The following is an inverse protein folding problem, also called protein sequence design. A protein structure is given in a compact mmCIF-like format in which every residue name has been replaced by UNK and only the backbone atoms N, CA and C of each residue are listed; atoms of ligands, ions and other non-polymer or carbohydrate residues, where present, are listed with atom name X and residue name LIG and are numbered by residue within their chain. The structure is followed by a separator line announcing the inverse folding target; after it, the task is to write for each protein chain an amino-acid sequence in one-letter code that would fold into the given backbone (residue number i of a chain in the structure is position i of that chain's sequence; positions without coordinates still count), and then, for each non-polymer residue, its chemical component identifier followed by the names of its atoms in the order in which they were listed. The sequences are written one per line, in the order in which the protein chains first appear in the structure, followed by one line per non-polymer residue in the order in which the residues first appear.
data_IF_117634763621
#
_entry.id   IF_117634763621
#
_cell.length_a   1.000
_cell.length_b   1.000
_cell.length_c   1.000
_cell.angle_alpha   90.00
_cell.angle_beta   90.00
_cell.angle_gamma   90.00
#
_symmetry.space_group_name_H-M   'P 1'
#
loop_
_entity.id
_entity.type
_entity.pdbx_description
1 polymer ?
#
# COMPACT_ATOMS: atom_id res chain seq x y z
N UNK A 1 22.33 17.57 -16.72
CA UNK A 1 22.19 18.17 -15.28
C UNK A 1 21.79 16.79 -14.25
N UNK A 2 22.69 16.08 -13.65
CA UNK A 2 22.76 14.70 -12.64
C UNK A 2 23.01 15.40 -11.40
N UNK A 3 21.61 15.79 -10.70
CA UNK A 3 22.40 16.44 -9.61
C UNK A 3 21.87 15.89 -7.77
N UNK A 4 22.12 15.08 -7.15
CA UNK A 4 21.73 14.26 -5.91
C UNK A 4 20.85 13.84 -5.39
N UNK A 5 21.09 12.43 -6.40
CA UNK A 5 20.74 11.51 -5.20
C UNK A 5 22.06 10.60 -4.33
N UNK A 6 21.45 11.42 -3.07
CA UNK A 6 22.46 11.59 -1.51
C UNK A 6 21.56 9.97 -0.82
N UNK A 7 21.86 8.95 -0.59
CA UNK A 7 22.35 8.41 0.48
C UNK A 7 21.75 8.64 1.88
N UNK A 8 20.19 9.07 2.11
CA UNK A 8 20.13 9.30 3.98
C UNK A 8 19.90 7.43 4.25
N UNK A 9 20.10 6.62 4.78
CA UNK A 9 21.31 6.86 5.63
C UNK A 9 20.09 6.91 7.26
N UNK A 10 20.35 5.68 8.00
CA UNK A 10 19.58 5.54 9.21
C UNK A 10 18.90 6.46 10.14
N UNK A 11 17.36 6.06 10.46
CA UNK A 11 16.46 6.66 11.21
C UNK A 11 16.81 6.74 12.24
N UNK A 12 17.07 7.94 13.36
CA UNK A 12 17.37 8.00 14.38
C UNK A 12 15.75 8.08 15.58
N UNK A 13 15.26 6.59 15.39
CA UNK A 13 14.00 6.68 16.29
C UNK A 13 14.31 6.75 17.80
N UNK A 14 13.24 7.33 18.62
CA UNK A 14 13.23 8.26 19.84
C UNK A 14 12.60 6.72 20.43
N UNK A 15 13.08 5.87 21.66
CA UNK A 15 13.60 4.64 22.00
C UNK A 15 12.14 4.11 23.25
N UNK A 16 11.08 3.53 22.58
CA UNK A 16 10.68 2.24 23.21
C UNK A 16 10.77 0.71 21.62
N UNK A 17 11.90 -0.02 22.28
CA UNK A 17 11.73 -1.42 20.80
C UNK A 17 11.86 -1.37 19.75
N UNK A 18 13.24 -0.67 19.30
CA UNK A 18 13.51 -0.25 18.09
C UNK A 18 14.13 -1.48 17.45
N UNK A 19 13.86 -2.88 17.63
CA UNK A 19 14.59 -3.68 17.13
C UNK A 19 13.20 -4.20 16.48
N UNK A 20 12.24 -4.38 17.43
CA UNK A 20 10.78 -4.86 16.78
C UNK A 20 10.27 -3.86 15.87
N UNK A 21 10.44 -2.63 15.43
CA UNK A 21 9.84 -1.65 14.86
C UNK A 21 10.67 -1.99 13.16
N UNK A 22 11.94 -2.32 13.69
CA UNK A 22 12.86 -2.44 12.28
C UNK A 22 12.34 -3.37 11.68
N UNK A 23 12.48 -4.99 12.20
CA UNK A 23 12.16 -5.77 11.73
C UNK A 23 10.77 -5.77 11.22
N UNK A 24 9.74 -5.16 11.48
CA UNK A 24 8.42 -5.02 10.84
C UNK A 24 8.53 -4.45 9.74
N UNK A 25 9.38 -2.98 10.21
CA UNK A 25 9.31 -2.21 8.90
C UNK A 25 10.50 -3.05 7.53
N UNK A 26 11.33 -3.73 7.78
CA UNK A 26 11.92 -4.55 7.06
C UNK A 26 10.77 -5.52 6.17
N UNK A 27 10.60 -6.25 7.18
CA UNK A 27 9.00 -7.09 5.96
C UNK A 27 8.68 -6.70 5.88
N UNK A 28 7.53 -5.14 5.95
CA UNK A 28 7.24 -4.13 4.88
C UNK A 28 8.21 -4.36 3.71
N UNK A 29 8.97 -3.73 3.68
CA UNK A 29 10.08 -3.68 2.74
C UNK A 29 9.98 -4.47 1.75
N UNK A 30 10.09 -5.56 2.23
CA UNK A 30 10.50 -7.13 1.56
C UNK A 30 9.08 -7.77 0.73
N UNK A 31 7.96 -7.34 1.01
CA UNK A 31 6.84 -7.43 0.74
C UNK A 31 6.24 -7.04 -0.70
N UNK A 32 7.14 -5.45 -0.81
CA UNK A 32 6.88 -4.45 -1.86
C UNK A 32 5.31 -4.57 -2.51
N UNK A 33 4.37 -5.24 -1.64
CA UNK A 33 3.00 -5.10 -2.87
C UNK A 33 1.90 -4.34 -2.17
N UNK A 34 2.08 -3.82 -1.15
CA UNK A 34 1.34 -3.65 -0.39
C UNK A 34 0.70 -4.05 0.53
N UNK A 35 1.33 -4.87 1.61
CA UNK A 35 0.47 -5.68 2.14
C UNK A 35 -0.18 -5.92 3.17
N UNK A 36 -1.23 -6.11 3.82
CA UNK A 36 -2.46 -6.16 4.68
C UNK A 36 -1.29 -6.19 6.16
N UNK A 37 -1.74 -5.66 7.37
CA UNK A 37 -1.16 -6.09 8.34
C UNK A 37 -1.40 -7.27 8.90
N UNK A 38 -1.83 -8.49 8.06
CA UNK A 38 -1.54 -9.92 8.12
C UNK A 38 -0.96 -10.56 7.20
N UNK A 39 -0.38 -9.96 6.33
CA UNK A 39 0.71 -10.68 5.49
C UNK A 39 1.79 -10.06 5.42
N UNK A 40 1.73 -8.96 6.81
CA UNK A 40 3.27 -8.59 7.60
C UNK A 40 3.09 -9.58 8.73
N UNK A 41 1.99 -9.78 9.32
CA UNK A 41 2.57 -10.51 10.37
C UNK A 41 2.86 -11.66 10.18
N UNK A 42 2.17 -12.43 9.22
CA UNK A 42 2.99 -14.00 8.76
C UNK A 42 4.30 -14.18 8.76
N UNK A 43 5.04 -12.77 7.82
CA UNK A 43 5.82 -13.29 7.25
C UNK A 43 6.73 -12.63 8.49
N UNK A 44 6.45 -11.53 9.28
CA UNK A 44 7.37 -11.46 10.57
C UNK A 44 7.50 -12.42 11.65
N UNK A 45 6.10 -13.19 11.98
CA UNK A 45 6.46 -14.22 12.26
C UNK A 45 6.95 -15.49 12.46
N UNK A 46 7.37 -15.88 11.06
CA UNK A 46 7.45 -16.82 10.03
C UNK A 46 9.36 -16.97 10.67
N UNK A 47 10.23 -15.46 10.86
CA UNK A 47 11.56 -15.23 11.21
C UNK A 47 11.31 -14.94 12.59
N UNK A 48 10.44 -14.21 13.22
CA UNK A 48 10.10 -13.87 14.68
C UNK A 48 9.48 -14.46 15.95
N UNK A 49 8.82 -15.52 15.87
CA UNK A 49 8.01 -16.35 16.21
C UNK A 49 7.34 -15.36 17.65
N UNK A 50 8.82 -14.83 18.26
CA UNK A 50 8.10 -13.95 19.57
C UNK A 50 7.45 -12.77 19.71
N UNK A 51 7.53 -12.00 17.77
CA UNK A 51 6.84 -11.03 17.86
C UNK A 51 5.21 -11.15 17.23
N UNK A 52 4.34 -11.17 18.21
CA UNK A 52 2.66 -11.21 18.72
C UNK A 52 2.16 -10.47 17.86
N UNK A 53 0.77 -10.75 17.32
CA UNK A 53 0.14 -9.82 16.09
C UNK A 53 -0.31 -8.98 16.70
N UNK A 54 -0.89 -8.64 17.58
CA UNK A 54 -1.11 -7.11 18.15
C UNK A 54 0.04 -6.46 18.11
N UNK A 55 1.48 -6.92 18.08
CA UNK A 55 2.48 -5.71 18.31
C UNK A 55 2.95 -5.61 17.12
N UNK A 56 2.61 -6.30 15.87
CA UNK A 56 2.69 -5.89 14.28
C UNK A 56 1.43 -4.80 14.26
N UNK A 57 0.30 -5.03 14.33
CA UNK A 57 -0.67 -4.33 14.34
C UNK A 57 -0.78 -2.57 14.63
N UNK A 58 0.27 -2.85 15.64
CA UNK A 58 -0.24 -1.29 16.29
C UNK A 58 1.22 -0.70 15.98
N UNK A 59 2.43 -1.26 15.75
CA UNK A 59 3.49 -0.84 15.33
C UNK A 59 3.14 -0.71 13.82
N UNK A 60 3.19 -1.16 12.86
CA UNK A 60 2.36 -0.39 11.50
C UNK A 60 1.28 0.61 11.59
N UNK A 61 0.35 0.53 12.36
CA UNK A 61 0.00 2.15 12.63
C UNK A 61 0.46 2.96 13.37
N UNK A 62 1.23 2.57 14.18
CA UNK A 62 2.29 4.15 14.56
C UNK A 62 2.70 4.29 13.53
N UNK A 63 3.57 3.52 12.68
CA UNK A 63 4.42 3.54 12.18
C UNK A 63 4.00 4.75 10.41
N UNK A 64 2.80 4.44 10.21
CA UNK A 64 1.79 5.55 9.84
C UNK A 64 1.42 6.63 10.54
N UNK A 65 1.01 6.58 11.22
CA UNK A 65 0.56 7.81 11.85
C UNK A 65 1.72 9.18 11.96
N UNK A 66 3.33 8.05 11.99
CA UNK A 66 4.28 9.01 12.16
C UNK A 66 4.79 9.52 10.92
N UNK A 67 4.38 8.98 9.76
CA UNK A 67 4.83 9.49 8.29
C UNK A 67 6.11 8.55 8.19
N UNK A 68 6.20 6.89 8.67
CA UNK A 68 7.56 6.66 8.14
C UNK A 68 6.90 5.43 7.06
N UNK A 69 5.92 5.12 7.02
CA UNK A 69 5.41 4.42 5.86
C UNK A 69 4.01 5.07 5.59
N UNK A 70 3.64 4.59 4.26
CA UNK A 70 2.39 4.87 3.67
C UNK A 70 0.89 3.95 4.79
N UNK A 71 -0.08 4.23 4.81
CA UNK A 71 -1.35 3.95 4.96
C UNK A 71 -2.58 3.81 3.25
N UNK A 72 -2.70 2.52 2.97
CA UNK A 72 -3.37 2.46 1.74
C UNK A 72 -4.87 2.08 2.25
N UNK A 73 -5.64 2.91 2.14
CA UNK A 73 -6.98 2.95 2.46
C UNK A 73 -7.79 2.15 1.57
N UNK A 74 -8.29 1.04 1.71
CA UNK A 74 -9.01 0.19 0.75
C UNK A 74 -10.39 0.56 1.16
N UNK A 75 -12.04 0.91 0.38
CA UNK A 75 -12.66 0.80 0.28
C UNK A 75 -13.71 -0.38 0.80
N UNK A 76 -13.78 -0.57 1.58
CA UNK A 76 -14.80 -2.21 1.85
C UNK A 76 -13.53 -3.30 2.11
N UNK A 77 -12.10 -3.13 2.07
CA UNK A 77 -11.24 -4.28 2.88
C UNK A 77 -10.23 -3.30 3.73
N UNK A 78 -9.65 -4.27 4.61
CA UNK A 78 -8.65 -4.08 4.92
C UNK A 78 -7.43 -3.14 4.40
N UNK A 79 -6.99 -2.40 5.82
CA UNK A 79 -6.07 -1.40 5.05
C UNK A 79 -4.64 -1.95 4.74
N UNK A 80 -4.11 -1.25 4.16
CA UNK A 80 -2.66 -2.23 3.62
C UNK A 80 -1.49 -1.14 3.66
N UNK A 81 -0.46 -1.35 3.65
CA UNK A 81 0.69 -0.77 4.27
C UNK A 81 2.07 -0.43 2.84
N UNK A 82 2.64 0.65 2.93
CA UNK A 82 3.37 0.95 2.25
C UNK A 82 4.62 1.18 2.69
N UNK A 83 5.78 0.74 2.25
CA UNK A 83 7.24 1.15 2.64
C UNK A 83 7.30 2.47 2.04
N UNK A 84 6.88 3.38 0.72
CA UNK A 84 7.28 4.38 0.20
C UNK A 84 6.24 5.66 1.09
N UNK A 85 6.35 6.67 1.07
CA UNK A 85 5.57 7.49 1.61
C UNK A 85 5.20 8.83 0.98
N UNK A 86 5.98 8.78 -0.71
CA UNK A 86 5.82 9.89 -1.59
C UNK A 86 4.28 9.54 -2.27
N UNK A 87 4.07 10.71 -2.17
CA UNK A 87 2.32 10.55 -2.78
C UNK A 87 1.80 9.89 -4.25
N UNK A 88 1.28 8.98 -4.25
CA UNK A 88 0.88 8.01 -5.92
C UNK A 88 -0.50 7.66 -5.63
N UNK A 89 -0.79 7.28 -6.71
CA UNK A 89 -2.40 6.56 -6.23
C UNK A 89 -2.15 4.44 -6.77
N UNK A 90 -3.47 4.41 -6.20
CA UNK A 90 -3.09 2.83 -6.43
C UNK A 90 -4.10 2.98 -7.26
N UNK A 91 -4.08 1.08 -8.07
CA UNK A 91 -5.51 0.41 -8.50
C UNK A 91 -5.40 -0.86 -7.71
N UNK A 92 -6.34 -1.39 -7.34
CA UNK A 92 -6.94 -2.79 -6.66
C UNK A 92 -7.31 -3.25 -7.82
N UNK A 93 -7.39 -4.58 -7.90
CA UNK A 93 -8.32 -5.84 -8.78
C UNK A 93 -8.76 -5.95 -8.20
N UNK A 94 -10.31 -6.07 -8.72
CA UNK A 94 -11.58 -6.16 -7.81
C UNK A 94 -11.96 -8.08 -8.31
N UNK A 95 -10.83 -8.54 -8.68
CA UNK A 95 -10.72 -10.16 -8.73
C UNK A 95 -10.23 -11.16 -7.45
N UNK A 96 -8.68 -10.23 -7.25
CA UNK A 96 -8.07 -10.52 -6.49
C UNK A 96 -7.64 -9.80 -5.17
N UNK A 97 -8.02 -8.80 -5.32
CA UNK A 97 -7.76 -7.64 -4.31
C UNK A 97 -6.27 -7.39 -4.15
N UNK A 98 -5.33 -7.52 -4.95
CA UNK A 98 -4.08 -7.33 -5.71
C UNK A 98 -4.29 -5.79 -6.12
N UNK A 99 -2.81 -5.01 -5.30
CA UNK A 99 -2.82 -3.38 -5.43
C UNK A 99 -1.64 -3.24 -5.53
N UNK A 100 -1.60 -2.50 -6.97
CA UNK A 100 -0.73 -2.11 -7.59
C UNK A 100 0.02 -0.24 -7.77
N UNK A 101 0.78 0.25 -7.97
CA UNK A 101 1.41 1.49 -7.51
C UNK A 101 0.90 2.17 -8.95
N UNK A 102 0.32 3.29 -9.48
CA UNK A 102 0.12 3.62 -10.38
C UNK A 102 1.16 5.15 -10.70
N UNK A 103 1.61 5.42 -11.60
CA UNK A 103 2.95 6.08 -12.23
C UNK A 103 2.19 7.22 -12.60
N UNK A 104 1.23 7.68 -12.50
CA UNK A 104 0.67 9.18 -12.66
C UNK A 104 0.92 10.35 -12.32
N UNK A 105 1.28 11.58 -12.54
CA UNK A 105 1.06 12.56 -12.30
C UNK A 105 -0.23 12.84 -10.81
N UNK A 106 0.13 12.95 -9.60
CA UNK A 106 -0.95 13.54 -8.96
C UNK A 106 -1.67 14.63 -8.92
N UNK A 107 -2.79 14.57 -8.86
CA UNK A 107 -3.67 15.97 -8.88
C UNK A 107 -3.26 16.59 -7.81
N UNK A 108 -3.09 18.11 -8.43
CA UNK A 108 -2.24 19.33 -7.79
C UNK A 108 -3.56 19.66 -6.91
N UNK A 109 -2.83 20.81 -5.89
CA UNK A 109 -3.90 21.50 -4.94
C UNK A 109 -5.25 22.21 -5.64
N UNK A 110 -5.07 22.01 -7.07
CA UNK A 110 -6.10 22.54 -7.71
C UNK A 110 -7.19 21.85 -7.71
N UNK A 111 -7.58 20.80 -7.33
CA UNK A 111 -8.40 19.56 -7.47
C UNK A 111 -9.29 19.79 -5.70
N UNK A 112 -7.91 19.80 -4.82
CA UNK A 112 -8.57 20.18 -3.51
C UNK A 112 -9.24 21.66 -3.17
N UNK A 113 -8.82 22.63 -3.64
CA UNK A 113 -9.67 23.81 -4.15
C UNK A 113 -10.74 24.14 -4.47
N UNK A 114 -10.85 23.62 -5.14
CA UNK A 114 -12.27 23.12 -6.37
C UNK A 114 -13.37 22.42 -5.53
N UNK A 115 -12.78 21.13 -4.94
CA UNK A 115 -13.92 20.76 -3.73
C UNK A 115 -14.09 21.40 -2.81
N UNK A 116 -13.08 22.14 -2.23
CA UNK A 116 -13.78 23.46 -0.82
C UNK A 116 -14.60 24.11 -1.14
N UNK A 117 -14.12 25.32 -2.44
CA UNK A 117 -15.53 26.06 -3.05
C UNK A 117 -16.76 25.51 -3.20
N UNK A 118 -16.57 24.01 -3.88
CA UNK A 118 -17.98 23.28 -4.57
C UNK A 118 -18.76 22.57 -3.19
N UNK A 119 -17.96 22.43 -2.50
CA UNK A 119 -18.98 21.74 -0.91
C UNK A 119 -18.97 22.67 0.46
N UNK A 120 -18.33 23.36 0.06
CA UNK A 120 -18.00 24.53 1.57
C UNK A 120 -17.28 24.06 2.42
N UNK A 121 -16.49 23.17 2.66
CA UNK A 121 -15.71 21.84 3.92
C UNK A 121 -14.28 22.21 3.63
N UNK A 122 -13.75 23.12 4.81
CA UNK A 122 -11.82 22.64 4.67
C UNK A 122 -11.46 21.53 4.34
N UNK A 123 -11.10 21.85 3.15
CA UNK A 123 -10.42 20.07 2.58
C UNK A 123 -9.01 19.83 3.10
N UNK A 124 -8.91 19.19 3.93
CA UNK A 124 -7.36 18.41 4.43
C UNK A 124 -6.70 16.87 3.53
N UNK A 125 -6.89 17.19 2.51
CA UNK A 125 -6.78 16.12 1.50
C UNK A 125 -7.88 15.49 0.56
N UNK A 126 -6.89 14.30 -0.39
CA UNK A 126 -7.71 13.94 -1.00
C UNK A 126 -6.88 12.55 -0.91
N UNK A 127 -7.57 11.38 -1.72
CA UNK A 127 -7.32 9.94 -2.04
C UNK A 127 -7.79 9.49 -3.05
N UNK A 128 -6.86 9.05 -4.15
CA UNK A 128 -7.52 8.35 -5.09
C UNK A 128 -7.09 7.14 -5.37
N UNK A 129 -8.25 6.09 -5.53
CA UNK A 129 -7.92 4.18 -5.81
C UNK A 129 -8.82 4.12 -7.36
N UNK A 130 -7.75 3.62 -7.74
CA UNK A 130 -8.54 3.04 -9.21
C UNK A 130 -8.99 1.32 -8.82
N UNK A 131 -10.31 1.13 -9.27
CA UNK A 131 -10.70 -0.48 -9.12
C UNK A 131 -10.56 -1.02 -11.24
N UNK A 132 -9.92 -1.87 -11.04
CA UNK A 132 -9.47 -2.76 -11.98
C UNK A 132 -9.26 -4.09 -12.10
N UNK A 133 -9.14 -4.62 -13.32
CA UNK A 133 -8.60 -6.11 -13.45
C UNK A 133 -6.90 -6.25 -13.52
N UNK A 134 -6.33 -6.79 -12.72
CA UNK A 134 -4.82 -6.93 -13.20
C UNK A 134 -4.58 -7.68 -14.54
N UNK A 135 -3.42 -7.61 -14.70
CA UNK A 135 -2.78 -8.48 -15.89
C UNK A 135 -3.16 -10.21 -16.06
N UNK A 136 -3.07 -10.31 -14.14
CA UNK A 136 -3.22 -12.07 -14.36
C UNK A 136 -4.45 -12.60 -14.35
N UNK A 137 -5.28 -12.28 -13.72
CA UNK A 137 -6.85 -12.40 -13.92
C UNK A 137 -7.37 -11.83 -15.45
N UNK A 138 -6.86 -11.09 -15.95
CA UNK A 138 -7.11 -10.88 -17.05
C UNK A 138 -6.88 -12.16 -18.21
N UNK A 139 -5.36 -12.74 -17.56
CA UNK A 139 -4.99 -14.05 -18.42
C UNK A 139 -6.21 -15.15 -18.06
N UNK A 140 -6.07 -15.23 -16.89
CA UNK A 140 -7.25 -16.24 -16.84
C UNK A 140 -8.45 -16.30 -17.06
N UNK A 141 -9.20 -14.94 -17.28
CA UNK A 141 -10.47 -15.05 -17.80
C UNK A 141 -10.43 -15.30 -19.19
N UNK A 142 -9.74 -14.99 -19.84
CA UNK A 142 -9.18 -15.41 -22.16
C UNK A 142 -8.98 -17.05 -21.71
N UNK A 143 -8.12 -17.15 -20.92
CA UNK A 143 -8.36 -18.73 -20.87
C UNK A 143 -9.26 -19.30 -20.94
N UNK A 144 -10.45 -18.99 -19.95
CA UNK A 144 -11.44 -20.10 -19.90
C UNK A 144 -12.63 -19.99 -20.50
N UNK A 145 -12.41 -18.26 -21.45
CA UNK A 145 -12.93 -17.95 -22.71
C UNK A 145 -12.83 -19.02 -23.73
N UNK A 146 -11.64 -18.96 -24.34
CA UNK A 146 -11.45 -19.78 -24.97
C UNK A 146 -11.29 -21.83 -24.85
N UNK A 147 -11.28 -22.00 -23.29
CA UNK A 147 -11.38 -23.22 -23.16
C UNK A 147 -13.03 -23.44 -23.69
N UNK A 148 -13.83 -22.83 -23.02
CA UNK A 148 -15.36 -22.82 -23.33
C UNK A 148 -15.91 -23.42 -24.73
N UNK A 149 -15.56 -22.26 -25.35
CA UNK A 149 -15.48 -22.12 -27.11
C UNK A 149 -14.85 -23.39 -27.39
N UNK A 150 -13.90 -24.40 -27.07
CA UNK A 150 -13.34 -25.43 -27.62
C UNK A 150 -14.09 -26.83 -27.21
N UNK A 151 -15.16 -26.23 -26.25
CA UNK A 151 -15.95 -27.70 -25.43
C UNK A 151 -17.68 -27.48 -26.06
N UNK A 152 -17.44 -26.30 -27.23
CA UNK A 152 -19.17 -26.22 -27.80
C UNK A 152 -18.97 -26.90 -29.28
N UNK A 153 -17.57 -27.28 -29.63
CA UNK A 153 -17.89 -27.60 -31.34
C UNK A 153 -17.75 -29.03 -31.32
#
# INVERSE_FOLDING_TARGET
MLSSYQTRGRWDMPARNTVQRQVIADALRALANHPTADEVYEAVHAEHPSVGRATVYRTLGRLADEGVIGRVRINNGADRFDHQTFAHYHVRCVCCGRVDDVMVPVLDEHVERMAERASGYRVCGHTVQFDGVCPACQATEKNDEASTAQASA
#
